data_IF_164134510820
#
_entry.id   IF_164134510820
#
_cell.length_a   1.000
_cell.length_b   1.000
_cell.length_c   1.000
_cell.angle_alpha   90.00
_cell.angle_beta   90.00
_cell.angle_gamma   90.00
#
_symmetry.space_group_name_H-M   'P 1'
#
loop_
_entity.id
_entity.type
_entity.pdbx_description
1 polymer ?
#
# COMPACT_ATOMS: atom_id res chain seq x y z
N UNK A 1 11.96 -34.90 5.24
CA UNK A 1 10.90 -33.49 5.99
C UNK A 1 10.99 -32.34 4.54
N UNK A 2 10.88 -31.67 3.71
CA UNK A 2 10.96 -30.42 3.07
C UNK A 2 9.86 -29.35 3.95
N UNK A 3 10.27 -28.85 5.19
CA UNK A 3 9.24 -28.27 5.65
C UNK A 3 9.12 -26.81 4.44
N UNK A 4 7.66 -26.77 4.26
CA UNK A 4 7.42 -25.38 2.87
C UNK A 4 7.80 -24.39 3.58
N UNK A 5 8.60 -23.42 2.93
CA UNK A 5 9.04 -21.83 3.74
C UNK A 5 7.49 -21.37 3.31
N UNK A 6 7.63 -20.86 4.49
CA UNK A 6 5.96 -20.34 4.35
C UNK A 6 6.51 -18.74 3.96
N UNK A 7 5.72 -18.11 3.22
CA UNK A 7 5.79 -16.64 2.32
C UNK A 7 5.90 -15.69 4.15
N UNK A 8 6.57 -15.16 3.90
CA UNK A 8 6.19 -13.71 5.30
C UNK A 8 5.39 -13.06 4.88
N UNK A 9 4.15 -12.91 5.98
CA UNK A 9 3.56 -11.71 6.13
C UNK A 9 3.87 -10.51 6.50
N UNK A 10 3.34 -9.32 6.04
CA UNK A 10 3.90 -8.04 6.22
C UNK A 10 2.56 -7.05 6.32
N UNK A 11 3.26 -6.13 7.20
CA UNK A 11 2.37 -4.59 7.67
C UNK A 11 2.31 -3.79 6.32
N UNK A 12 1.38 -3.12 6.48
CA UNK A 12 1.55 -2.09 5.29
C UNK A 12 0.43 -0.76 5.66
N UNK A 13 0.98 0.41 6.25
CA UNK A 13 0.69 1.86 6.52
C UNK A 13 0.36 2.53 5.32
N UNK A 14 -0.64 2.54 5.06
CA UNK A 14 -1.25 2.74 3.56
C UNK A 14 -1.85 4.47 3.56
N UNK A 15 -0.36 5.10 3.83
CA UNK A 15 -0.96 6.60 4.28
C UNK A 15 -1.62 7.84 2.67
N UNK A 16 -1.96 8.87 3.42
CA UNK A 16 -2.47 10.01 1.88
C UNK A 16 -1.27 10.42 1.64
N UNK A 17 -0.26 10.67 2.11
CA UNK A 17 0.93 10.96 1.46
C UNK A 17 2.29 10.21 1.14
N UNK A 18 2.12 9.30 2.13
CA UNK A 18 3.37 8.49 1.95
C UNK A 18 2.91 7.00 3.01
N UNK A 19 3.25 6.17 2.33
CA UNK A 19 3.26 4.70 2.60
C UNK A 19 4.53 3.91 3.24
N UNK A 20 4.08 2.69 4.06
CA UNK A 20 5.62 2.21 4.96
C UNK A 20 5.23 0.81 5.09
N UNK A 21 6.15 -0.08 4.47
CA UNK A 21 5.86 -1.55 5.00
C UNK A 21 6.84 -1.96 5.90
N UNK A 22 6.35 -3.05 6.48
CA UNK A 22 7.17 -3.44 7.92
C UNK A 22 6.98 -4.62 7.77
N UNK A 23 7.86 -5.85 8.30
CA UNK A 23 7.50 -7.43 9.04
C UNK A 23 8.40 -7.46 10.22
N UNK A 24 8.07 -8.64 10.96
CA UNK A 24 8.76 -8.96 11.94
C UNK A 24 9.52 -10.03 11.38
N UNK A 25 11.15 -9.54 12.86
CA UNK A 25 11.96 -10.29 12.43
C UNK A 25 11.87 -11.57 13.42
N UNK A 26 12.57 -12.45 13.39
CA UNK A 26 12.82 -13.82 14.22
C UNK A 26 12.49 -13.64 15.92
N UNK A 27 12.79 -12.28 15.92
CA UNK A 27 12.67 -12.29 17.51
C UNK A 27 11.68 -11.39 17.38
N UNK A 28 10.41 -11.63 16.38
CA UNK A 28 9.10 -10.72 16.65
C UNK A 28 9.37 -9.21 16.80
N UNK A 29 10.56 -8.46 16.29
CA UNK A 29 10.47 -7.14 16.30
C UNK A 29 10.14 -6.52 14.99
N UNK A 30 9.29 -5.19 14.69
CA UNK A 30 8.93 -4.76 13.53
C UNK A 30 10.33 -4.10 12.89
N UNK A 31 10.32 -4.65 11.49
CA UNK A 31 11.41 -4.42 10.91
C UNK A 31 10.76 -3.46 9.36
N UNK A 32 11.13 -2.05 9.38
CA UNK A 32 10.42 -1.45 8.13
C UNK A 32 11.69 -2.00 6.69
N UNK A 33 11.02 -1.87 6.10
CA UNK A 33 11.33 -2.50 4.40
C UNK A 33 12.24 -1.20 3.91
N UNK A 34 13.30 -0.87 3.24
CA UNK A 34 13.21 -0.23 2.57
C UNK A 34 12.69 0.05 1.17
N UNK A 35 12.32 1.15 0.16
CA UNK A 35 11.64 0.19 -0.76
C UNK A 35 13.35 0.54 -1.83
N UNK A 36 12.36 0.25 -3.27
CA UNK A 36 13.50 0.43 -4.63
C UNK A 36 14.43 1.29 -4.61
N UNK A 37 14.17 2.36 -4.04
CA UNK A 37 14.87 3.81 -3.92
C UNK A 37 15.38 4.15 -2.84
N UNK A 38 15.75 3.43 -2.09
CA UNK A 38 16.16 3.33 -1.14
C UNK A 38 15.77 3.79 0.59
N UNK A 39 14.89 4.35 0.11
CA UNK A 39 14.20 4.95 1.29
C UNK A 39 12.78 4.19 2.05
N UNK A 40 12.55 4.51 3.05
CA UNK A 40 11.77 3.71 4.47
C UNK A 40 10.42 3.92 3.62
N UNK A 41 9.84 5.11 3.50
CA UNK A 41 8.77 6.04 3.08
C UNK A 41 8.42 6.24 1.70
N UNK A 42 7.73 5.36 1.08
CA UNK A 42 6.76 5.53 -0.54
C UNK A 42 5.92 6.71 -0.64
N UNK A 43 6.29 7.80 -1.51
CA UNK A 43 5.02 9.06 -1.36
C UNK A 43 4.17 7.85 -2.20
N UNK A 44 2.46 8.15 -1.69
CA UNK A 44 1.41 7.73 -1.90
C UNK A 44 1.19 8.34 -3.51
N UNK A 45 1.77 8.48 -4.63
CA UNK A 45 1.43 9.16 -5.56
C UNK A 45 1.89 8.78 -7.09
N UNK A 46 1.04 8.60 -8.04
CA UNK A 46 0.87 7.66 -9.02
C UNK A 46 1.08 8.48 -10.25
N UNK A 47 2.08 8.29 -11.21
CA UNK A 47 2.07 8.97 -12.04
C UNK A 47 1.57 8.10 -13.37
N UNK A 48 0.89 8.54 -14.29
CA UNK A 48 0.04 7.53 -15.49
C UNK A 48 0.80 8.05 -16.60
N UNK A 49 2.36 7.66 -16.71
CA UNK A 49 3.31 7.41 -18.00
C UNK A 49 2.13 6.38 -18.93
N UNK A 50 2.93 7.05 -20.62
CA UNK A 50 2.54 6.22 -21.66
C UNK A 50 3.24 4.68 -21.27
N UNK A 51 4.09 4.55 -20.82
CA UNK A 51 4.96 3.29 -20.22
C UNK A 51 3.75 1.91 -19.41
N UNK A 52 3.06 2.78 -18.50
CA UNK A 52 2.41 2.03 -17.57
C UNK A 52 2.89 3.56 -16.24
N UNK A 53 2.09 2.83 -15.14
CA UNK A 53 2.04 3.70 -13.95
C UNK A 53 3.48 3.44 -13.19
N UNK A 54 3.96 4.64 -12.58
CA UNK A 54 4.86 4.90 -11.66
C UNK A 54 4.34 5.52 -10.55
N UNK A 55 5.31 5.04 -9.12
CA UNK A 55 4.92 5.48 -7.66
C UNK A 55 6.04 5.51 -7.02
N UNK A 56 5.77 6.67 -6.06
CA UNK A 56 6.75 7.21 -5.46
C UNK A 56 7.25 8.16 -5.56
N UNK A 57 8.33 8.68 -5.17
CA UNK A 57 9.26 9.55 -5.35
C UNK A 57 8.99 10.44 -6.96
N UNK A 58 9.52 9.54 -7.73
CA UNK A 58 9.38 9.81 -9.05
C UNK A 58 8.39 10.48 -9.72
N UNK A 59 7.00 9.61 -9.27
CA UNK A 59 6.23 10.46 -9.51
C UNK A 59 5.78 11.69 -8.73
N UNK A 60 5.79 11.81 -7.63
CA UNK A 60 6.26 13.14 -6.75
C UNK A 60 6.59 14.04 -7.12
N UNK A 61 7.86 13.78 -7.90
CA UNK A 61 8.59 15.27 -8.51
C UNK A 61 7.82 15.24 -9.70
N UNK A 62 7.52 14.57 -10.34
CA UNK A 62 6.55 15.01 -11.49
C UNK A 62 5.18 15.76 -11.30
N UNK A 63 4.60 15.71 -10.30
CA UNK A 63 3.04 16.21 -10.22
C UNK A 63 3.00 17.63 -10.09
N UNK A 64 4.56 18.28 -10.10
CA UNK A 64 4.66 19.88 -10.27
C UNK A 64 4.49 20.10 -11.97
N UNK A 65 5.36 19.20 -12.78
CA UNK A 65 5.37 19.23 -13.79
C UNK A 65 3.91 18.46 -15.11
N UNK A 66 3.24 17.42 -14.47
CA UNK A 66 2.26 17.09 -15.59
C UNK A 66 0.97 16.87 -14.08
N UNK A 67 0.40 17.84 -13.98
CA UNK A 67 -0.70 17.57 -12.80
C UNK A 67 -2.04 16.76 -13.53
N UNK A 68 -2.60 16.80 -14.56
CA UNK A 68 -3.19 15.70 -15.24
C UNK A 68 -2.85 14.33 -15.29
N UNK A 69 -2.09 13.91 -14.95
CA UNK A 69 -1.11 12.46 -15.16
C UNK A 69 -1.25 12.31 -13.82
N UNK A 70 -1.36 12.61 -12.80
CA UNK A 70 -1.11 12.75 -11.62
C UNK A 70 -2.33 12.39 -10.47
N UNK A 71 -2.05 10.96 -9.97
CA UNK A 71 -3.07 10.82 -8.77
C UNK A 71 -2.50 10.88 -7.64
N UNK A 72 -2.72 11.73 -6.65
CA UNK A 72 -2.56 11.76 -4.77
C UNK A 72 -3.47 11.78 -4.52
N UNK A 73 -2.74 11.69 -2.95
CA UNK A 73 -4.47 12.13 -1.65
C UNK A 73 -5.35 11.20 -1.82
N UNK A 74 -4.99 9.70 -2.57
CA UNK A 74 -6.60 9.49 -3.27
C UNK A 74 -7.07 8.86 -1.90
N UNK A 75 -6.59 7.66 -0.38
CA UNK A 75 -7.07 7.56 0.42
C UNK A 75 -8.39 9.04 0.93
N UNK A 76 -8.22 9.96 0.46
CA UNK A 76 -9.29 10.64 0.91
C UNK A 76 -10.86 10.40 1.12
N UNK A 77 -10.65 9.82 -0.91
CA UNK A 77 -11.47 9.64 -1.45
C UNK A 77 -12.32 8.10 -1.58
N UNK A 78 -11.34 7.14 -0.44
CA UNK A 78 -11.66 5.89 -0.62
C UNK A 78 -13.30 5.84 0.31
N UNK A 79 -13.45 5.09 -0.40
CA UNK A 79 -14.92 4.95 -0.15
C UNK A 79 -15.99 5.62 -0.99
N UNK A 80 -15.60 6.36 -1.58
CA UNK A 80 -16.75 7.07 -2.71
C UNK A 80 -16.37 6.46 -3.99
N UNK A 81 -17.40 6.57 -4.91
CA UNK A 81 -17.22 6.00 -5.83
C UNK A 81 -16.12 6.07 -6.95
N UNK A 82 -15.78 7.21 -6.98
CA UNK A 82 -14.52 7.68 -7.78
C UNK A 82 -13.68 8.71 -7.07
N UNK A 83 -12.80 9.17 -7.90
CA UNK A 83 -11.36 10.10 -7.09
C UNK A 83 -12.28 11.46 -7.95
N UNK A 84 -11.62 12.45 -6.73
CA UNK A 84 -12.61 13.88 -6.99
C UNK A 84 -11.70 14.13 -8.48
N UNK A 85 -10.78 13.54 -8.88
CA UNK A 85 -9.59 14.29 -9.72
C UNK A 85 -10.21 13.85 -10.94
N UNK A 86 -10.10 13.97 -12.29
CA UNK A 86 -9.78 13.25 -13.59
C UNK A 86 -8.25 12.83 -13.76
N UNK A 87 -8.01 11.72 -13.93
CA UNK A 87 -6.71 11.21 -14.01
C UNK A 87 -6.34 11.35 -15.99
N UNK A 88 -5.74 12.05 -16.55
CA UNK A 88 -5.43 11.70 -18.16
C UNK A 88 -7.28 11.72 -18.54
N UNK A 89 -7.73 12.58 -18.32
CA UNK A 89 -9.24 12.71 -18.68
C UNK A 89 -10.51 11.46 -18.33
N UNK A 90 -9.81 10.85 -17.33
CA UNK A 90 -10.86 9.34 -16.63
C UNK A 90 -11.00 9.95 -15.45
N UNK A 91 -12.22 9.01 -15.29
CA UNK A 91 -12.66 9.17 -13.84
C UNK A 91 -12.10 7.61 -13.22
N UNK A 92 -11.51 8.18 -12.21
CA UNK A 92 -10.96 6.36 -11.72
C UNK A 92 -11.37 6.44 -10.14
N UNK A 93 -11.57 4.79 -9.82
CA UNK A 93 -12.31 4.43 -8.63
C UNK A 93 -11.05 4.53 -7.38
N UNK A 94 -10.98 5.21 -6.88
CA UNK A 94 -9.78 5.94 -5.80
C UNK A 94 -9.49 4.07 -5.07
N UNK A 95 -9.95 3.20 -5.26
CA UNK A 95 -9.23 1.39 -4.84
C UNK A 95 -8.12 1.11 -5.97
N UNK A 96 -8.64 1.31 -7.14
CA UNK A 96 -7.60 1.44 -8.47
C UNK A 96 -6.23 2.32 -8.01
N UNK A 97 -6.34 3.50 -7.51
CA UNK A 97 -4.77 4.28 -7.80
C UNK A 97 -4.20 3.77 -6.29
N UNK A 98 -4.66 3.66 -5.27
CA UNK A 98 -4.95 2.37 -4.62
C UNK A 98 -4.21 1.18 -4.02
N UNK A 99 -4.74 0.35 -5.48
CA UNK A 99 -4.21 -0.70 -5.70
C UNK A 99 -2.65 -0.71 -6.22
N UNK A 100 -2.87 0.16 -7.30
CA UNK A 100 -1.79 0.54 -8.18
C UNK A 100 0.10 0.91 -7.12
N UNK A 101 -1.11 1.81 -5.69
CA UNK A 101 0.62 2.09 -4.84
C UNK A 101 0.73 0.36 -4.13
N UNK A 102 -0.22 -0.31 -3.52
CA UNK A 102 0.24 -1.49 -3.06
C UNK A 102 0.55 -2.43 -3.76
N UNK A 103 0.31 -2.25 -5.34
CA UNK A 103 1.58 -3.41 -6.07
C UNK A 103 2.84 -3.23 -6.02
N UNK A 104 2.95 -1.58 -6.21
CA UNK A 104 4.56 -1.13 -6.11
C UNK A 104 5.36 -0.92 -4.53
N UNK A 105 4.75 -1.22 -3.32
CA UNK A 105 4.46 -1.55 -2.05
C UNK A 105 5.78 -3.07 -1.91
N UNK A 106 4.57 -4.05 -2.60
CA UNK A 106 4.29 -5.57 -2.22
C UNK A 106 5.63 -6.08 -3.34
N UNK A 107 6.26 -5.28 -4.78
CA UNK A 107 6.93 -5.45 -6.02
C UNK A 107 8.61 -4.86 -4.89
N UNK A 108 8.49 -3.91 -4.24
CA UNK A 108 9.60 -3.10 -3.19
C UNK A 108 9.81 -4.52 -1.79
N UNK A 109 9.06 -4.98 -1.86
CA UNK A 109 9.16 -6.01 -0.54
C UNK A 109 9.94 -6.69 -0.93
N UNK A 110 9.04 -8.03 -1.78
CA UNK A 110 9.48 -9.03 -2.27
C UNK A 110 10.72 -8.90 -2.98
N UNK A 111 11.68 -7.72 -3.26
CA UNK A 111 13.09 -7.26 -3.48
C UNK A 111 13.71 -8.01 -1.99
N UNK A 112 13.31 -7.27 -0.83
CA UNK A 112 14.08 -7.75 0.40
C UNK A 112 13.38 -9.18 1.11
N UNK A 113 11.89 -10.02 0.93
CA UNK A 113 11.73 -10.62 1.27
C UNK A 113 11.30 -12.15 0.95
N UNK A 114 11.29 -11.57 -0.73
CA UNK A 114 10.63 -12.74 -1.66
C UNK A 114 9.52 -12.88 -2.00
N UNK A 115 8.59 -13.79 -2.12
CA UNK A 115 7.56 -14.08 -2.43
C UNK A 115 6.37 -13.58 -1.46
N UNK A 116 5.55 -12.33 -1.36
CA UNK A 116 4.75 -12.03 -0.49
C UNK A 116 3.06 -12.45 -0.91
N UNK A 117 2.24 -12.72 -0.20
CA UNK A 117 0.91 -12.88 -0.41
C UNK A 117 0.14 -12.31 0.71
N UNK A 118 0.22 -12.34 2.05
CA UNK A 118 -0.30 -12.28 2.97
C UNK A 118 -0.17 -10.54 3.67
N UNK A 119 -1.21 -9.74 3.78
CA UNK A 119 -0.67 -8.80 4.29
C UNK A 119 -1.92 -8.03 5.35
N UNK A 120 -1.42 -7.29 6.78
CA UNK A 120 -1.88 -7.06 7.22
C UNK A 120 -2.31 -5.57 6.89
N UNK A 121 -3.26 -4.21 6.72
CA UNK A 121 -3.35 -3.00 6.14
C UNK A 121 -3.60 -2.12 7.51
N UNK A 122 -3.15 -1.14 7.66
CA UNK A 122 -3.23 -0.12 8.91
C UNK A 122 -4.06 0.99 7.94
N UNK A 123 -5.33 1.32 8.65
CA UNK A 123 -6.09 2.59 8.41
C UNK A 123 -6.47 3.67 9.38
N UNK A 124 -6.80 4.57 9.18
CA UNK A 124 -7.11 5.40 10.06
C UNK A 124 -8.17 5.20 11.35
N UNK A 125 -8.60 5.13 12.38
CA UNK A 125 -9.34 4.80 13.41
C UNK A 125 -10.60 5.41 12.70
N UNK A 126 -10.86 6.43 11.80
CA UNK A 126 -11.91 6.99 12.20
C UNK A 126 -12.75 6.85 10.58
N UNK A 127 -11.82 5.35 10.32
CA UNK A 127 -12.63 5.07 8.96
C UNK A 127 -14.10 3.98 9.27
N UNK A 128 -14.73 4.03 8.61
CA UNK A 128 -15.92 3.26 8.66
C UNK A 128 -15.98 1.96 7.41
N UNK A 129 -17.22 0.98 7.44
CA UNK A 129 -16.96 -0.28 6.72
C UNK A 129 -17.00 -0.02 5.67
N UNK A 130 -18.10 1.17 4.91
CA UNK A 130 -17.19 1.26 3.61
C UNK A 130 -15.56 1.39 2.98
N UNK A 131 -15.34 2.33 3.98
CA UNK A 131 -13.80 2.69 3.52
C UNK A 131 -12.69 1.71 3.81
N UNK A 132 -12.97 0.81 5.12
CA UNK A 132 -12.30 -0.60 5.40
C UNK A 132 -12.59 -1.30 4.22
N UNK A 133 -13.84 -1.84 3.61
CA UNK A 133 -14.03 -2.57 2.50
C UNK A 133 -13.45 -2.15 1.34
N UNK A 134 -12.92 -0.94 1.05
CA UNK A 134 -11.96 -0.15 -0.33
C UNK A 134 -11.38 -0.64 -0.33
N UNK A 135 -10.84 -0.43 0.80
CA UNK A 135 -9.03 -0.77 1.54
C UNK A 135 -8.71 -2.08 0.92
N UNK A 136 -9.71 -2.97 1.40
CA UNK A 136 -9.72 -4.36 1.06
C UNK A 136 -9.65 -4.93 -0.33
N UNK A 137 -10.42 -4.68 -0.95
CA UNK A 137 -10.86 -4.58 -2.06
C UNK A 137 -9.51 -3.96 -2.95
N UNK A 138 -8.87 -3.28 -2.74
CA UNK A 138 -7.42 -2.38 -3.42
C UNK A 138 -6.75 -3.65 -3.31
N UNK A 139 -6.17 -3.81 -2.08
CA UNK A 139 -5.41 -5.10 -1.36
C UNK A 139 -5.77 -6.02 -2.53
N UNK A 140 -6.60 -7.23 -2.87
CA UNK A 140 -7.13 -8.10 -3.42
C UNK A 140 -6.37 -7.56 -4.81
N UNK A 141 -6.87 -6.45 -5.38
CA UNK A 141 -7.15 -5.91 -6.79
C UNK A 141 -5.26 -6.06 -6.91
N UNK A 142 -4.23 -5.10 -6.42
CA UNK A 142 -3.02 -6.09 -6.27
C UNK A 142 -2.17 -6.63 -5.91
N UNK A 143 -3.22 -7.92 -5.97
CA UNK A 143 -2.68 -9.18 -5.34
C UNK A 143 -2.53 -9.93 -4.55
N UNK A 144 -2.60 -9.17 -2.82
CA UNK A 144 -3.10 -9.36 -2.01
C UNK A 144 -3.72 -9.83 -1.28
N UNK A 145 -3.41 -11.28 -0.23
CA UNK A 145 -4.22 -11.85 0.74
C UNK A 145 -4.24 -10.75 1.87
N UNK A 146 -5.81 -10.45 1.70
CA UNK A 146 -5.92 -8.95 3.08
C UNK A 146 -6.15 -10.12 4.43
N UNK A 147 -5.29 -10.21 5.60
CA UNK A 147 -5.79 -11.07 6.69
C UNK A 147 -6.67 -9.86 7.35
N UNK A 148 -6.03 -8.45 7.94
CA UNK A 148 -6.79 -8.04 8.70
C UNK A 148 -6.87 -6.74 8.01
N UNK A 149 -7.37 -5.66 8.73
CA UNK A 149 -7.65 -4.30 8.42
C UNK A 149 -7.70 -3.58 9.68
N UNK A 150 -6.48 -3.05 10.27
CA UNK A 150 -6.47 -2.47 11.42
C UNK A 150 -6.20 -0.72 11.57
N UNK A 151 -7.22 -0.99 12.62
CA UNK A 151 -7.80 1.01 12.96
C UNK A 151 -6.64 1.98 13.51
N UNK A 152 -4.96 1.38 13.36
CA UNK A 152 -3.90 1.92 14.01
C UNK A 152 -3.01 2.18 13.35
N UNK A 153 -2.76 3.43 12.70
CA UNK A 153 -1.38 3.24 11.92
C UNK A 153 0.13 3.32 12.27
N UNK A 154 -0.23 2.81 13.18
CA UNK A 154 1.21 2.96 13.67
C UNK A 154 2.13 1.48 13.99
N UNK A 155 3.89 1.37 14.04
CA UNK A 155 4.27 -0.03 13.56
C UNK A 155 3.94 -0.97 14.49
N UNK A 156 3.52 -0.52 15.94
CA UNK A 156 3.13 -1.52 17.18
C UNK A 156 1.91 -2.49 16.66
N UNK A 157 0.64 -1.17 15.98
CA UNK A 157 -0.45 -2.10 15.48
C UNK A 157 -0.28 -3.03 14.44
N UNK A 158 0.88 -2.64 13.63
CA UNK A 158 1.87 -3.85 12.33
C UNK A 158 2.06 -5.22 12.79
N UNK A 159 2.21 -4.82 13.80
CA UNK A 159 3.35 -5.86 14.26
C UNK A 159 2.30 -6.42 15.29
N UNK A 160 1.52 -6.29 16.17
CA UNK A 160 0.21 -6.77 16.36
C UNK A 160 -0.35 -7.70 15.91
N UNK A 161 -0.68 -7.39 14.86
CA UNK A 161 -1.43 -7.58 13.60
C UNK A 161 -0.90 -8.83 12.77
N UNK A 162 0.14 -8.50 12.38
CA UNK A 162 1.30 -9.87 12.07
C UNK A 162 0.90 -11.05 12.76
N UNK A 163 1.11 -10.63 14.19
CA UNK A 163 1.28 -11.87 15.38
C UNK A 163 0.09 -12.06 15.78
N UNK A 164 -0.96 -11.84 15.74
CA UNK A 164 -2.51 -11.82 15.92
C UNK A 164 -2.66 -13.37 14.13
N UNK A 165 -2.65 -13.31 13.37
CA UNK A 165 -2.88 -13.96 12.51
C UNK A 165 -1.97 -14.98 12.25
N UNK A 166 -0.97 -14.93 12.82
CA UNK A 166 0.01 -16.22 12.61
C UNK A 166 0.71 -16.68 14.06
#
# INVERSE_FOLDING_TARGET
>A
TMTEKKTPAVGIDLGTTHSVVAYLDNEGRPITINNSEGGITTPSVVFFDETGPVVGKEAARTAAFEPDLIAQFAKRDIGAESYKKKVAGNDLPPEVIEAIILKKLKEDAELVLGEIKDVVITVPAYFNEPRRKATQDAGELAGLNVLDIINEPTAAAIAYGVLQKF
#
